data_IF_536702350015
#
_entry.id   IF_536702350015
#
_cell.length_a   1.000
_cell.length_b   1.000
_cell.length_c   1.000
_cell.angle_alpha   90.00
_cell.angle_beta   90.00
_cell.angle_gamma   90.00
#
_symmetry.space_group_name_H-M   'P 1'
#
loop_
_entity.id
_entity.type
_entity.pdbx_description
1 polymer ?
#
# COMPACT_ATOMS: atom_id res chain seq x y z
N UNK A 1 -6.50 -21.97 -16.47
CA UNK A 1 -6.70 -20.90 -16.78
C UNK A 1 -6.85 -19.92 -15.62
N UNK A 2 -5.75 -19.04 -15.48
CA UNK A 2 -5.90 -17.86 -14.16
C UNK A 2 -6.81 -16.79 -14.09
N UNK A 3 -7.89 -16.79 -12.99
CA UNK A 3 -8.88 -15.53 -13.20
C UNK A 3 -9.03 -15.23 -12.27
N UNK A 4 -10.03 -14.53 -11.75
CA UNK A 4 -10.80 -13.86 -10.31
C UNK A 4 -10.58 -15.02 -9.88
N UNK A 5 -11.27 -16.00 -9.83
CA UNK A 5 -11.71 -17.41 -8.94
C UNK A 5 -10.46 -17.59 -8.21
N UNK A 6 -9.34 -18.15 -9.24
CA UNK A 6 -8.12 -18.63 -8.46
C UNK A 6 -7.41 -17.58 -7.75
N UNK A 7 -7.50 -16.37 -8.11
CA UNK A 7 -6.94 -15.03 -7.80
C UNK A 7 -7.62 -15.21 -6.02
N UNK A 8 -9.30 -15.30 -5.80
CA UNK A 8 -9.48 -15.10 -4.61
C UNK A 8 -9.08 -16.15 -3.67
N UNK A 9 -9.26 -17.05 -4.36
CA UNK A 9 -8.52 -18.65 -3.75
C UNK A 9 -7.01 -18.41 -2.94
N UNK A 10 -6.59 -17.75 -4.08
CA UNK A 10 -4.40 -18.07 -3.24
C UNK A 10 -4.74 -16.75 -2.31
N UNK A 11 -5.64 -15.75 -2.68
CA UNK A 11 -5.22 -14.54 -1.65
C UNK A 11 -5.50 -14.35 -0.59
N UNK A 12 -7.20 -15.48 -0.81
CA UNK A 12 -8.12 -15.38 0.78
C UNK A 12 -8.75 -13.87 0.32
N UNK A 13 -8.77 -13.01 -0.28
CA UNK A 13 -9.49 -11.60 -0.42
C UNK A 13 -10.65 -11.77 -0.75
N UNK A 14 -11.64 -11.17 -0.34
CA UNK A 14 -12.75 -10.04 -0.67
C UNK A 14 -12.50 -10.27 -2.47
N UNK A 15 -13.48 -11.11 -3.09
CA UNK A 15 -13.23 -10.40 -4.92
C UNK A 15 -14.87 -9.95 -5.40
N UNK A 16 -15.69 -9.93 -4.64
CA UNK A 16 -17.02 -9.45 -4.99
C UNK A 16 -17.14 -7.77 -5.69
N UNK A 17 -18.17 -7.53 -6.30
CA UNK A 17 -18.31 -6.48 -6.95
C UNK A 17 -17.78 -4.88 -5.92
N UNK A 18 -16.96 -3.94 -6.82
CA UNK A 18 -17.19 -2.88 -6.09
C UNK A 18 -17.83 -2.40 -6.08
N UNK A 19 -18.60 -1.78 -4.50
CA UNK A 19 -19.64 -1.11 -4.63
C UNK A 19 -18.98 0.48 -4.34
N UNK A 20 -20.07 1.53 -4.93
CA UNK A 20 -19.69 2.69 -4.72
C UNK A 20 -19.40 3.11 -2.72
N UNK A 21 -18.70 3.96 -3.36
CA UNK A 21 -18.17 4.27 -1.27
C UNK A 21 -18.95 5.42 -1.05
N UNK A 22 -19.97 6.03 -0.59
CA UNK A 22 -20.79 7.16 0.10
C UNK A 22 -19.75 7.67 1.55
N UNK A 23 -18.81 8.62 1.49
CA UNK A 23 -18.03 9.12 2.35
C UNK A 23 -19.10 9.36 3.48
N UNK A 24 -19.91 9.75 3.29
CA UNK A 24 -21.23 10.14 4.69
C UNK A 24 -21.49 8.75 5.65
N UNK A 25 -21.33 7.92 5.01
CA UNK A 25 -21.94 6.14 6.07
C UNK A 25 -20.47 6.14 6.44
N UNK A 26 -19.09 6.41 5.96
CA UNK A 26 -18.10 6.06 6.71
C UNK A 26 -18.13 6.56 8.12
N UNK A 27 -17.94 5.95 8.96
CA UNK A 27 -17.69 6.13 10.83
C UNK A 27 -16.55 6.89 11.07
N UNK A 28 -16.25 7.95 11.39
CA UNK A 28 -15.33 8.32 11.45
C UNK A 28 -14.36 8.98 10.70
N UNK A 29 -15.16 8.75 9.48
CA UNK A 29 -14.37 9.11 8.37
C UNK A 29 -13.46 10.58 8.05
N UNK A 30 -12.16 10.07 8.15
CA UNK A 30 -11.40 11.25 8.03
C UNK A 30 -10.71 11.88 8.90
N UNK A 31 -10.97 10.89 9.87
CA UNK A 31 -10.24 10.83 11.22
C UNK A 31 -8.48 10.97 11.37
N UNK A 32 -7.97 10.06 10.74
CA UNK A 32 -6.58 10.03 9.91
C UNK A 32 -6.05 11.17 9.26
N UNK A 33 -6.94 11.16 8.57
CA UNK A 33 -6.47 12.24 7.33
C UNK A 33 -6.57 13.58 8.23
N UNK A 34 -7.31 13.89 9.25
CA UNK A 34 -6.92 15.11 9.77
C UNK A 34 -5.74 15.63 10.91
N UNK A 35 -5.37 14.03 11.38
CA UNK A 35 -4.47 13.63 12.29
C UNK A 35 -3.03 13.93 11.46
N UNK A 36 -2.99 13.14 10.28
CA UNK A 36 -1.47 12.88 9.79
C UNK A 36 -1.78 13.29 8.41
N UNK A 37 -2.87 13.96 7.70
CA UNK A 37 -3.27 14.82 6.56
C UNK A 37 -3.37 15.84 6.04
N UNK A 38 -3.68 16.58 7.34
CA UNK A 38 -5.12 17.37 7.18
C UNK A 38 -4.28 18.37 6.13
N UNK A 39 -2.70 18.97 6.32
CA UNK A 39 -2.75 20.25 5.48
C UNK A 39 -1.92 19.66 3.82
N UNK A 40 -2.28 18.15 3.64
CA UNK A 40 -1.54 17.76 2.20
C UNK A 40 -2.70 18.09 1.39
N UNK A 41 -2.41 18.64 -0.12
CA UNK A 41 -3.27 18.62 -1.27
C UNK A 41 -3.22 17.01 -2.09
N UNK A 42 -2.53 16.49 -1.51
CA UNK A 42 -2.01 15.07 -2.02
C UNK A 42 -1.04 14.39 -1.16
N UNK A 43 -0.94 13.06 -0.87
CA UNK A 43 -0.22 11.93 -0.27
C UNK A 43 0.58 11.14 -1.26
N UNK A 44 1.66 11.24 -0.87
CA UNK A 44 2.38 10.23 -2.03
C UNK A 44 2.87 8.78 -1.15
N UNK A 45 3.07 7.81 -1.73
CA UNK A 45 2.91 6.35 -1.66
C UNK A 45 4.60 6.80 -0.42
N UNK A 46 5.69 7.17 -0.99
CA UNK A 46 6.63 7.54 -0.44
C UNK A 46 6.56 8.66 1.07
N UNK A 47 5.69 9.16 1.22
CA UNK A 47 5.11 10.10 2.27
C UNK A 47 4.30 9.24 2.82
N UNK A 48 3.75 8.63 2.62
CA UNK A 48 3.23 7.09 3.24
C UNK A 48 4.12 6.43 4.06
N UNK A 49 5.25 5.94 3.22
CA UNK A 49 6.21 4.91 3.83
C UNK A 49 6.84 5.41 5.03
N UNK A 50 7.05 6.94 4.57
CA UNK A 50 8.08 7.37 5.85
C UNK A 50 7.01 8.29 7.16
N UNK A 51 5.52 8.01 7.34
CA UNK A 51 4.97 7.97 7.85
C UNK A 51 4.87 7.02 8.64
N UNK A 52 4.27 6.08 8.00
CA UNK A 52 4.52 4.49 8.53
C UNK A 52 5.67 3.95 9.24
N UNK A 53 6.97 4.23 9.04
CA UNK A 53 7.57 4.18 9.83
C UNK A 53 8.22 5.01 10.69
N UNK A 54 7.82 6.36 11.18
CA UNK A 54 7.83 7.36 12.71
C UNK A 54 6.23 7.13 13.22
N UNK A 55 5.46 6.69 12.55
CA UNK A 55 4.07 6.80 12.98
C UNK A 55 4.07 5.72 14.85
N UNK A 56 5.53 6.19 15.46
CA UNK A 56 5.28 5.92 16.64
C UNK A 56 4.65 6.61 17.68
N UNK A 57 3.85 8.13 17.39
CA UNK A 57 3.40 8.94 17.92
C UNK A 57 1.84 8.75 17.94
N UNK A 58 1.88 7.91 17.10
CA UNK A 58 -0.33 7.59 17.41
C UNK A 58 -0.44 6.98 18.10
N UNK A 59 -1.85 6.91 19.07
CA UNK A 59 -3.13 6.28 19.47
C UNK A 59 -2.37 4.25 18.91
N UNK A 60 -2.51 3.21 19.40
CA UNK A 60 -2.44 2.21 19.36
C UNK A 60 -3.55 2.03 17.83
N UNK A 61 -5.04 2.97 17.71
CA UNK A 61 -5.94 2.44 16.64
C UNK A 61 -5.28 2.94 15.37
N UNK A 62 -4.77 4.07 15.56
CA UNK A 62 -3.72 5.14 14.41
C UNK A 62 -3.03 4.54 13.88
N UNK A 63 -2.00 3.45 14.51
CA UNK A 63 -1.50 2.51 14.27
C UNK A 63 -1.65 1.54 13.31
N UNK A 64 -2.47 0.96 13.72
CA UNK A 64 -3.31 0.13 13.10
C UNK A 64 -3.81 0.36 11.42
N UNK A 65 -4.69 1.67 11.77
CA UNK A 65 -5.07 2.55 10.16
C UNK A 65 -3.98 2.70 9.31
N UNK A 66 -2.88 3.19 9.82
CA UNK A 66 -1.66 3.59 9.38
C UNK A 66 -1.33 1.99 8.22
N UNK A 67 -0.83 0.93 9.58
CA UNK A 67 -0.52 -0.04 8.62
C UNK A 67 -1.60 -0.37 7.67
N UNK A 68 -2.87 -0.75 7.86
CA UNK A 68 -3.99 -1.49 7.17
C UNK A 68 -3.70 -0.27 5.91
N UNK A 69 -3.63 1.26 5.85
CA UNK A 69 -3.53 1.95 4.55
C UNK A 69 -2.07 1.55 4.09
N UNK A 70 -1.04 1.73 4.86
CA UNK A 70 0.76 1.34 4.10
C UNK A 70 0.59 -0.17 3.13
N UNK A 71 -0.07 -1.32 4.45
CA UNK A 71 -0.30 -2.48 3.32
C UNK A 71 -0.97 -2.29 1.94
N UNK A 72 -2.27 -2.06 2.09
CA UNK A 72 -3.53 -1.58 1.07
C UNK A 72 -2.40 -0.96 -0.32
N UNK A 73 -1.98 0.23 -0.14
CA UNK A 73 -1.21 0.77 -1.06
C UNK A 73 0.16 0.57 -1.54
N UNK A 74 0.62 -0.55 -0.29
CA UNK A 74 1.65 -1.31 -0.73
C UNK A 74 2.11 -2.37 -1.77
N UNK A 75 1.33 -3.41 -1.48
CA UNK A 75 1.15 -4.79 -1.83
C UNK A 75 -0.07 -5.00 -2.48
N UNK A 76 -1.25 -4.37 -2.18
CA UNK A 76 -2.26 -4.91 -3.21
C UNK A 76 -2.34 -3.99 -3.88
N UNK A 77 -2.00 -2.81 -4.14
CA UNK A 77 -2.49 -1.97 -4.95
C UNK A 77 -0.86 -1.16 -5.70
N UNK A 78 -0.09 -2.12 -6.49
CA UNK A 78 1.32 -1.90 -7.50
C UNK A 78 1.20 -0.33 -8.13
N UNK A 79 1.33 0.68 -7.21
CA UNK A 79 1.88 2.01 -7.43
C UNK A 79 3.15 1.98 -7.72
N UNK A 80 3.41 2.97 -8.29
CA UNK A 80 5.00 4.02 -8.65
C UNK A 80 5.45 4.64 -6.85
N UNK A 81 6.19 4.98 -6.77
CA UNK A 81 6.30 5.30 -5.21
C UNK A 81 5.84 6.83 -5.71
N UNK A 82 5.70 7.69 -6.31
CA UNK A 82 5.43 8.96 -6.75
C UNK A 82 4.22 9.18 -7.01
N UNK A 83 3.10 8.00 -7.14
CA UNK A 83 2.06 7.97 -7.54
C UNK A 83 1.30 8.44 -5.76
N UNK A 84 0.19 9.30 -6.39
CA UNK A 84 -0.65 9.64 -5.44
C UNK A 84 -1.47 8.31 -4.31
N UNK A 85 -1.67 8.22 -3.34
CA UNK A 85 -2.71 7.39 -2.58
C UNK A 85 -4.01 7.95 -2.76
N UNK A 86 -5.07 6.93 -3.01
CA UNK A 86 -6.42 7.72 -2.85
C UNK A 86 -7.24 7.84 -2.01
N UNK A 87 -7.78 9.07 -1.68
CA UNK A 87 -8.08 9.83 -0.57
C UNK A 87 -9.57 9.08 0.31
N UNK A 88 -10.00 7.79 -0.94
CA UNK A 88 -10.88 6.96 -0.32
C UNK A 88 -10.43 5.64 0.25
N UNK A 89 -9.36 5.38 0.28
CA UNK A 89 -8.24 4.51 0.92
C UNK A 89 -8.10 5.41 2.65
N UNK A 90 -7.47 6.52 2.49
CA UNK A 90 -7.55 7.03 3.36
C UNK A 90 -8.41 7.52 4.52
N UNK A 91 -9.42 7.52 4.05
CA UNK A 91 -11.09 7.55 4.72
C UNK A 91 -11.88 6.31 5.26
N UNK A 92 -11.68 5.32 4.42
CA UNK A 92 -11.84 4.04 4.91
C UNK A 92 -11.04 3.38 6.01
N UNK A 93 -9.83 3.50 5.79
CA UNK A 93 -9.06 3.07 7.24
C UNK A 93 -9.94 3.83 8.77
N UNK A 94 -10.68 4.71 8.27
CA UNK A 94 -11.08 5.26 9.50
C UNK A 94 -12.31 4.27 10.15
N UNK A 95 -13.19 3.55 9.27
CA UNK A 95 -14.23 2.80 9.53
C UNK A 95 -13.30 0.67 9.38
N UNK A 96 -13.14 0.17 10.05
CA UNK A 96 -12.86 -1.23 9.96
C UNK A 96 -13.74 -2.13 9.35
N UNK A 97 -15.10 -1.93 9.37
CA UNK A 97 -15.99 -2.76 8.87
C UNK A 97 -16.27 -2.36 7.25
N UNK A 98 -16.12 -1.04 7.14
CA UNK A 98 -15.78 -0.85 5.64
C UNK A 98 -14.97 -1.00 5.06
N UNK A 99 -13.66 -0.59 5.58
CA UNK A 99 -11.77 -1.36 4.91
C UNK A 99 -12.31 -2.36 4.91
N UNK A 100 -12.41 -3.42 5.96
CA UNK A 100 -12.15 -4.71 5.91
C UNK A 100 -13.50 -5.56 4.83
N UNK A 101 -14.54 -5.13 4.58
CA UNK A 101 -15.46 -5.69 4.04
C UNK A 101 -15.50 -5.37 2.70
N UNK A 102 -14.75 -4.06 2.20
CA UNK A 102 -14.21 -4.12 0.46
C UNK A 102 -13.88 -4.89 -0.16
N UNK A 103 -13.91 -5.38 -1.46
CA UNK A 103 -13.40 -5.93 -2.43
C UNK A 103 -12.33 -6.02 -2.88
N UNK A 104 -11.04 -5.24 -1.87
CA UNK A 104 -10.07 -5.42 -2.15
C UNK A 104 -8.85 -6.25 -3.04
N UNK A 105 -9.39 -7.47 -3.36
CA UNK A 105 -9.09 -8.73 -3.55
C UNK A 105 -9.50 -8.62 -5.06
N UNK A 106 -10.71 -7.39 -5.52
CA UNK A 106 -11.24 -7.69 -6.64
C UNK A 106 -10.26 -6.69 -7.61
N UNK A 107 -10.01 -5.27 -6.48
CA UNK A 107 -9.13 -4.13 -6.91
C UNK A 107 -7.87 -4.68 -7.58
N UNK A 108 -7.29 -5.63 -6.83
CA UNK A 108 -5.58 -5.77 -6.69
C UNK A 108 -5.69 -7.03 -8.51
N UNK A 109 -6.94 -7.29 -8.29
CA UNK A 109 -6.97 -8.63 -9.96
C UNK A 109 -6.80 -7.61 -10.88
N UNK A 110 -7.64 -6.69 -10.86
CA UNK A 110 -8.16 -5.85 -12.34
C UNK A 110 -6.82 -5.36 -12.45
N UNK A 111 -6.18 -4.33 -11.38
CA UNK A 111 -4.91 -3.93 -11.74
C UNK A 111 -3.89 -4.75 -12.19
N UNK A 112 -3.79 -6.36 -11.55
CA UNK A 112 -3.17 -7.16 -12.80
C UNK A 112 -3.53 -7.59 -13.51
N UNK A 113 -4.49 -7.73 -13.93
CA UNK A 113 -5.30 -7.86 -15.47
C UNK A 113 -4.71 -6.07 -16.38
N UNK A 114 -4.81 -5.29 -16.03
CA UNK A 114 -4.32 -4.12 -16.73
C UNK A 114 -2.81 -3.99 -16.90
N UNK A 115 -2.11 -4.39 -15.87
CA UNK A 115 -1.15 -4.73 -16.20
C UNK A 115 -0.31 -5.71 -17.00
N UNK A 116 -0.88 -7.03 -16.83
CA UNK A 116 -0.52 -7.87 -18.04
C UNK A 116 -0.56 -7.50 -19.15
N UNK A 117 -2.27 -6.70 -19.23
CA UNK A 117 -2.45 -6.31 -21.18
C UNK A 117 -1.35 -5.37 -21.25
N UNK A 118 -0.85 -4.50 -20.33
CA UNK A 118 0.18 -3.26 -21.00
C UNK A 118 1.38 -4.16 -21.15
N UNK A 119 1.93 -5.05 -20.28
CA UNK A 119 3.32 -5.50 -20.55
C UNK A 119 3.01 -6.29 -21.91
N UNK A 120 1.78 -7.31 -22.19
CA UNK A 120 1.99 -8.27 -23.32
C UNK A 120 1.24 -7.23 -24.53
N UNK A 121 0.82 -5.63 -24.43
CA UNK A 121 0.73 -5.05 -25.76
C UNK A 121 1.86 -3.99 -26.07
N UNK A 122 2.68 -3.58 -24.99
CA UNK A 122 4.00 -2.96 -25.22
C UNK A 122 5.70 -3.59 -25.14
N UNK A 123 5.91 -3.56 -25.76
CA UNK A 123 7.55 -4.68 -25.77
C UNK A 123 8.50 -4.48 -24.82
N UNK A 124 8.02 -4.92 -23.53
CA UNK A 124 8.57 -5.48 -22.42
C UNK A 124 8.98 -3.77 -21.71
N UNK A 125 8.47 -3.81 -20.40
CA UNK A 125 8.74 -2.74 -19.42
C UNK A 125 8.52 -3.11 -18.11
N UNK A 126 9.31 -3.66 -17.29
CA UNK A 126 10.24 -3.78 -15.83
C UNK A 126 9.01 -3.35 -14.57
N UNK A 127 8.02 -3.50 -14.66
CA UNK A 127 7.12 -3.18 -13.70
C UNK A 127 6.72 -4.35 -12.75
N UNK A 128 6.80 -5.49 -12.92
CA UNK A 128 6.30 -6.96 -12.54
C UNK A 128 7.80 -7.36 -11.58
N UNK A 129 8.70 -6.61 -11.67
CA UNK A 129 9.76 -6.54 -10.69
C UNK A 129 9.38 -5.72 -9.94
N UNK A 130 8.45 -5.11 -9.27
CA UNK A 130 8.16 -3.96 -7.86
C UNK A 130 7.75 -4.69 -6.87
N UNK A 131 6.70 -5.78 -8.55
CA UNK A 131 5.52 -6.36 -7.26
C UNK A 131 6.30 -7.66 -6.66
N UNK A 132 7.06 -8.49 -7.68
CA UNK A 132 7.77 -9.65 -7.22
C UNK A 132 9.00 -9.03 -6.06
N UNK A 133 9.31 -7.95 -6.50
CA UNK A 133 10.38 -7.56 -4.89
C UNK A 133 9.58 -7.41 -3.86
N UNK A 134 8.41 -6.74 -3.61
CA UNK A 134 8.33 -6.37 -2.30
C UNK A 134 7.61 -7.50 -1.89
N UNK A 135 7.19 -8.52 -2.52
CA UNK A 135 6.79 -10.14 -2.01
C UNK A 135 7.88 -11.04 -1.40
N UNK A 136 9.07 -10.59 -2.24
CA UNK A 136 10.38 -11.33 -1.84
C UNK A 136 10.84 -10.66 -0.53
N UNK A 137 10.73 -9.46 -0.07
CA UNK A 137 11.32 -8.58 0.91
C UNK A 137 10.49 -8.60 2.22
N UNK A 138 9.58 -9.27 2.44
CA UNK A 138 8.17 -9.67 3.35
C UNK A 138 9.35 -10.05 4.61
N UNK A 139 8.98 -9.45 5.96
CA UNK A 139 10.34 -10.17 6.68
C UNK A 139 9.36 -10.86 7.75
N UNK A 140 8.11 -11.09 7.32
CA UNK A 140 7.31 -12.02 7.77
C UNK A 140 7.70 -13.35 8.48
N UNK A 141 9.09 -13.92 7.76
CA UNK A 141 9.68 -15.06 7.83
C UNK A 141 11.05 -14.71 8.75
N UNK A 142 11.49 -13.95 9.04
CA UNK A 142 12.56 -13.48 9.29
C UNK A 142 12.61 -13.17 10.49
N UNK A 143 13.81 -13.82 11.46
CA UNK A 143 13.80 -13.62 12.98
C UNK A 143 14.41 -12.10 13.34
N UNK A 144 13.53 -11.35 14.44
CA UNK A 144 14.09 -10.19 14.41
C UNK A 144 15.20 -9.59 14.89
N UNK A 145 16.43 -10.12 14.59
CA UNK A 145 17.88 -9.70 14.43
C UNK A 145 18.42 -9.60 13.38
N UNK A 146 17.22 -10.37 12.26
CA UNK A 146 17.83 -10.22 10.62
C UNK A 146 17.31 -8.98 10.51
N UNK A 147 15.75 -8.13 10.63
CA UNK A 147 15.51 -7.13 10.38
C UNK A 147 16.24 -6.05 10.87
N UNK A 148 16.67 -6.05 11.99
CA UNK A 148 17.55 -4.72 12.30
C UNK A 148 18.74 -4.13 11.10
N UNK A 149 19.00 -5.37 10.88
CA UNK A 149 20.73 -5.50 9.71
C UNK A 149 20.09 -5.00 8.64
N UNK A 150 18.94 -5.96 8.41
CA UNK A 150 18.41 -5.19 6.93
C UNK A 150 17.57 -3.92 6.85
N UNK A 151 17.31 -3.37 7.90
CA UNK A 151 16.94 -2.25 7.84
C UNK A 151 17.90 -0.82 7.88
N UNK A 152 18.79 -0.76 9.19
CA UNK A 152 19.61 -0.22 9.11
C UNK A 152 21.06 0.08 7.82
N UNK A 153 21.01 -0.94 6.94
CA UNK A 153 21.59 -1.44 5.81
C UNK A 153 20.95 -0.50 4.86
N UNK A 154 19.91 -0.80 4.82
CA UNK A 154 18.95 0.33 3.51
C UNK A 154 18.59 2.17 3.88
N UNK A 155 18.78 2.21 5.34
CA UNK A 155 18.83 3.84 5.70
C UNK A 155 20.04 4.23 5.05
N UNK A 156 21.31 3.29 5.93
CA UNK A 156 22.50 3.69 5.10
C UNK A 156 22.48 3.70 3.53
N UNK A 157 22.21 3.24 2.86
CA UNK A 157 21.93 3.12 1.61
C UNK A 157 21.44 4.34 0.59
N UNK A 158 20.51 5.03 1.47
CA UNK A 158 19.78 5.46 0.85
C UNK A 158 20.03 7.15 1.96
N UNK A 159 20.62 7.21 2.51
CA UNK A 159 21.78 8.36 3.29
C UNK A 159 22.56 9.18 2.43
N UNK A 160 23.69 7.62 1.43
CA UNK A 160 25.02 7.87 1.30
C UNK A 160 24.35 8.35 -0.50
N UNK A 161 23.14 7.72 -1.15
CA UNK A 161 22.43 8.18 -2.45
C UNK A 161 22.04 9.77 -2.23
N UNK A 162 21.31 10.06 -0.86
CA UNK A 162 20.99 11.41 -1.29
C UNK A 162 22.09 12.16 -1.36
N UNK A 163 23.50 11.98 -0.44
CA UNK A 163 24.92 12.83 -0.33
C UNK A 163 24.73 13.30 -1.93
N UNK A 164 25.31 11.81 -2.67
CA UNK A 164 25.70 12.27 -3.94
C UNK A 164 24.98 12.71 -4.93
N UNK A 165 23.55 13.17 -5.05
CA UNK A 165 22.51 13.94 -5.51
C UNK A 165 22.71 15.05 -5.20
N UNK A 166 23.62 15.97 -4.27
CA UNK A 166 23.14 17.33 -3.53
C UNK A 166 25.16 17.77 -3.63
N UNK A 167 25.66 17.22 -4.41
CA UNK A 167 27.26 18.00 -5.05
C UNK A 167 27.39 17.84 -6.20
#
# INVERSE_FOLDING_TARGET
RFGLREFALITGLRCHEIPDINHEDIKDGGQLKGVYFENLKTVTRQYLNVMFNISTAGTYDDRIKMAKLYFLESFLIPKQECLSVDWDNIIMVDDDEVFDGYPWGRVAFELLVDFMNKVVCSKGQTVFSSFLKQLEVSPMLATPDEVKKTYSKKQRMSFERTRILTT
#
